data_IF_036619152140
#
_entry.id   IF_036619152140
#
_cell.length_a   1.000
_cell.length_b   1.000
_cell.length_c   1.000
_cell.angle_alpha   90.00
_cell.angle_beta   90.00
_cell.angle_gamma   90.00
#
_symmetry.space_group_name_H-M   'P 1'
#
loop_
_entity.id
_entity.type
_entity.pdbx_description
1 polymer ?
#
# COMPACT_ATOMS: atom_id res chain seq x y z
N UNK A 1 8.52 -2.41 -9.73
CA UNK A 1 8.69 -1.20 -10.10
C UNK A 1 8.11 -0.21 -9.84
N UNK A 2 8.42 1.30 -9.61
CA UNK A 2 6.95 1.92 -9.16
C UNK A 2 6.49 2.35 -10.68
N UNK A 3 5.15 2.84 -10.86
CA UNK A 3 4.52 2.88 -11.59
C UNK A 3 3.50 4.26 -11.42
N UNK A 4 2.99 4.60 -12.38
CA UNK A 4 1.62 5.40 -12.31
C UNK A 4 1.00 5.27 -11.55
N UNK A 5 0.49 3.38 -11.47
CA UNK A 5 -0.59 3.06 -10.35
C UNK A 5 -0.72 2.95 -9.56
N UNK A 6 0.55 3.01 -8.74
CA UNK A 6 0.90 3.30 -7.53
C UNK A 6 1.02 4.18 -6.83
N UNK A 7 1.10 5.11 -7.49
CA UNK A 7 1.69 6.90 -7.16
C UNK A 7 0.46 7.49 -6.63
N UNK A 8 -0.15 7.20 -8.09
CA UNK A 8 -1.61 8.26 -8.34
C UNK A 8 -2.64 7.43 -9.04
N UNK A 9 -3.41 6.18 -8.22
CA UNK A 9 -4.62 5.38 -8.43
C UNK A 9 -5.30 6.36 -9.23
N UNK A 10 -5.79 6.16 -10.48
CA UNK A 10 -7.68 6.84 -9.95
C UNK A 10 -8.72 5.44 -9.81
N UNK A 11 -8.41 4.34 -9.65
CA UNK A 11 -8.75 3.24 -8.83
C UNK A 11 -8.34 2.80 -7.59
N UNK A 12 -9.05 2.39 -6.42
CA UNK A 12 -7.96 1.30 -5.31
C UNK A 12 -9.44 0.44 -4.79
N UNK A 13 -9.24 -0.50 -4.56
CA UNK A 13 -9.66 -1.47 -3.85
C UNK A 13 -9.22 -2.18 -2.35
N UNK A 14 -9.80 -1.93 -1.63
CA UNK A 14 -9.16 -2.70 -0.20
C UNK A 14 -10.08 -3.91 -0.44
N UNK A 15 -8.94 -5.00 -0.25
CA UNK A 15 -9.75 -6.25 -0.11
C UNK A 15 -9.33 -6.65 1.68
N UNK A 16 -10.42 -7.08 2.04
CA UNK A 16 -10.64 -7.29 3.66
C UNK A 16 -10.90 -5.78 4.47
N UNK A 17 -11.67 -4.80 3.72
CA UNK A 17 -12.08 -3.89 4.28
C UNK A 17 -12.91 -4.38 5.05
N UNK A 18 -13.21 -2.78 6.46
CA UNK A 18 -13.64 -3.32 7.94
C UNK A 18 -14.47 -1.88 8.32
N UNK A 19 -15.86 -2.63 9.10
CA UNK A 19 -16.41 -1.01 9.98
C UNK A 19 -15.75 -0.94 10.89
N UNK A 20 -15.10 -1.63 11.42
CA UNK A 20 -13.89 -1.87 12.44
C UNK A 20 -12.91 -0.80 12.31
N UNK A 21 -12.40 0.33 12.64
CA UNK A 21 -10.99 0.95 12.33
C UNK A 21 -10.23 0.69 13.04
N UNK A 22 -10.56 0.33 14.29
CA UNK A 22 -9.43 -0.28 15.25
C UNK A 22 -8.49 -1.49 14.32
N UNK A 23 -9.42 -2.22 13.36
CA UNK A 23 -8.06 -3.26 12.69
C UNK A 23 -7.90 -2.77 11.51
N UNK A 24 -6.74 -3.12 10.89
CA UNK A 24 -5.81 -2.72 9.46
C UNK A 24 -6.87 -2.54 8.37
N UNK A 25 -7.55 -3.13 7.83
CA UNK A 25 -8.70 -2.90 6.89
C UNK A 25 -9.24 -2.00 6.91
N UNK A 26 -10.26 -1.89 8.25
CA UNK A 26 -10.73 -0.49 8.02
C UNK A 26 -10.05 0.81 8.80
N UNK A 27 -9.30 0.85 9.17
CA UNK A 27 -8.19 1.97 9.33
C UNK A 27 -7.53 2.48 7.99
N UNK A 28 -6.88 1.62 7.32
CA UNK A 28 -7.37 1.90 5.52
C UNK A 28 -8.14 2.88 4.76
N UNK A 29 -9.55 2.53 5.06
CA UNK A 29 -10.40 2.50 3.99
C UNK A 29 -10.70 4.14 4.91
N UNK A 30 -10.84 4.29 6.34
CA UNK A 30 -11.14 5.43 7.07
C UNK A 30 -9.92 6.89 6.37
N UNK A 31 -8.54 5.69 6.54
CA UNK A 31 -7.59 7.39 5.76
C UNK A 31 -7.40 6.97 4.67
N UNK A 32 -7.76 6.48 3.84
CA UNK A 32 -8.28 6.94 2.58
C UNK A 32 -9.61 7.84 2.12
N UNK A 33 -11.09 7.92 3.41
CA UNK A 33 -11.73 8.70 3.14
C UNK A 33 -11.05 10.14 3.65
N UNK A 34 -10.56 9.98 5.15
CA UNK A 34 -10.42 11.05 5.37
C UNK A 34 -9.25 11.92 5.06
N UNK A 35 -8.93 11.54 4.28
CA UNK A 35 -7.44 11.81 3.19
C UNK A 35 -7.78 12.45 2.23
N UNK A 36 -9.19 12.30 2.05
CA UNK A 36 -9.50 12.97 0.84
C UNK A 36 -9.06 12.53 -0.35
N UNK A 37 -9.24 10.93 -1.11
CA UNK A 37 -8.92 10.54 -1.77
C UNK A 37 -9.86 10.58 -2.82
N UNK A 38 -9.70 11.07 -4.10
CA UNK A 38 -10.35 11.78 -5.18
C UNK A 38 -10.49 10.40 -6.25
N UNK A 39 -10.22 9.51 -6.40
CA UNK A 39 -10.56 7.96 -7.16
C UNK A 39 -12.11 7.41 -6.74
N UNK A 40 -11.61 6.72 -7.23
CA UNK A 40 -12.67 5.49 -7.02
C UNK A 40 -12.64 4.27 -6.19
N UNK A 41 -13.21 4.69 -4.98
CA UNK A 41 -12.35 3.63 -3.28
C UNK A 41 -13.64 2.68 -3.30
N UNK A 42 -13.35 1.25 -3.78
CA UNK A 42 -13.83 -0.11 -3.49
C UNK A 42 -13.55 -0.43 -2.37
N UNK A 43 -14.79 -1.61 -1.94
CA UNK A 43 -13.95 -2.20 -1.22
C UNK A 43 -14.50 -3.85 -0.92
N UNK A 44 -13.74 -4.62 -0.68
CA UNK A 44 -14.60 -6.35 -0.74
C UNK A 44 -14.28 -7.05 0.86
N UNK A 45 -15.46 -7.18 1.08
CA UNK A 45 -16.13 -7.94 2.27
C UNK A 45 -17.13 -9.00 2.24
N UNK A 46 -16.75 -10.16 2.53
CA UNK A 46 -18.10 -11.28 2.59
C UNK A 46 -19.34 -11.11 3.41
N UNK A 47 -19.04 -10.02 3.99
CA UNK A 47 -20.10 -10.20 5.11
C UNK A 47 -20.81 -8.86 5.48
N UNK A 48 -20.26 -8.30 4.65
CA UNK A 48 -20.98 -6.72 5.18
C UNK A 48 -20.86 -6.16 3.65
N UNK A 49 -22.49 -5.50 3.67
CA UNK A 49 -23.53 -4.51 2.54
C UNK A 49 -22.52 -3.39 2.31
N UNK A 50 -21.88 -2.61 2.88
CA UNK A 50 -21.31 -1.31 3.04
C UNK A 50 -20.10 -1.36 4.33
N UNK A 51 -19.58 -0.54 3.91
CA UNK A 51 -17.94 -0.18 4.72
C UNK A 51 -17.94 1.06 4.89
N UNK A 52 -18.12 1.88 5.86
CA UNK A 52 -17.99 3.57 6.01
C UNK A 52 -18.38 4.60 5.09
N UNK A 53 -19.84 3.60 4.48
CA UNK A 53 -20.31 4.50 3.78
C UNK A 53 -20.34 4.07 2.52
N UNK A 54 -19.10 3.61 2.07
CA UNK A 54 -19.21 2.61 0.39
C UNK A 54 -19.41 1.27 0.42
N UNK A 55 -20.22 0.99 -0.86
CA UNK A 55 -21.31 -0.14 -0.78
C UNK A 55 -19.92 -1.14 -1.12
N UNK A 56 -19.89 -2.30 -0.10
CA UNK A 56 -18.69 -3.65 -0.39
C UNK A 56 -19.46 -4.49 -1.26
N UNK A 57 -18.39 -4.81 -2.19
CA UNK A 57 -18.64 -6.35 -2.77
C UNK A 57 -18.13 -7.52 -1.78
N UNK A 58 -18.61 -8.51 -2.39
CA UNK A 58 -19.25 -9.90 -1.57
C UNK A 58 -17.84 -10.62 -1.90
N UNK A 59 -17.73 -10.23 -3.54
CA UNK A 59 -16.61 -10.69 -4.14
C UNK A 59 -15.69 -10.07 -5.27
N UNK A 60 -14.24 -10.65 -4.54
CA UNK A 60 -13.41 -9.18 -5.71
C UNK A 60 -13.50 -9.37 -7.27
N UNK A 61 -14.11 -10.95 -7.49
CA UNK A 61 -14.79 -10.84 -9.15
C UNK A 61 -15.78 -9.69 -9.96
N UNK A 62 -15.77 -9.89 -8.92
CA UNK A 62 -17.45 -8.40 -9.17
C UNK A 62 -16.82 -7.06 -9.58
N UNK A 63 -15.63 -6.58 -8.67
CA UNK A 63 -15.35 -5.08 -8.78
C UNK A 63 -15.02 -5.30 -10.43
N UNK A 64 -15.30 -3.40 -10.87
CA UNK A 64 -14.99 -3.51 -12.02
C UNK A 64 -13.48 -3.53 -12.22
N UNK A 65 -12.55 -3.29 -13.51
CA UNK A 65 -11.39 -2.71 -13.35
C UNK A 65 -10.58 -2.02 -12.39
N UNK A 66 -9.59 -2.35 -11.90
CA UNK A 66 -9.12 -1.54 -10.71
C UNK A 66 -7.88 -1.11 -10.88
N UNK A 67 -7.16 -0.06 -10.49
CA UNK A 67 -5.53 0.22 -10.90
C UNK A 67 -4.48 -0.07 -9.59
N UNK A 68 -5.04 0.27 -7.93
CA UNK A 68 -4.28 -0.41 -7.27
C UNK A 68 -5.52 -1.30 -6.43
N UNK A 69 -4.57 -2.40 -5.41
CA UNK A 69 -5.38 -3.24 -4.66
C UNK A 69 -4.42 -3.04 -3.19
N UNK A 70 -5.43 -2.80 -2.34
CA UNK A 70 -4.52 -2.70 -0.94
C UNK A 70 -4.96 -4.14 -0.62
N UNK A 71 -4.45 -5.50 0.08
CA UNK A 71 -4.52 -6.94 0.45
C UNK A 71 -4.61 -6.47 1.66
N UNK A 72 -5.73 -7.24 2.63
CA UNK A 72 -5.46 -7.30 4.15
C UNK A 72 -6.22 -8.29 4.73
N UNK A 73 -5.84 -8.99 4.24
CA UNK A 73 -6.46 -10.60 4.26
C UNK A 73 -5.11 -11.83 4.67
N UNK A 74 -6.08 -12.96 5.08
CA UNK A 74 -4.22 -14.16 5.66
C UNK A 74 -3.21 -14.12 4.29
N UNK A 75 -2.38 -14.11 4.55
CA UNK A 75 -1.21 -14.47 3.70
C UNK A 75 -1.33 -15.51 2.79
N UNK A 76 -2.43 -16.87 3.53
CA UNK A 76 -2.08 -17.84 2.36
C UNK A 76 -3.14 -17.23 1.27
N UNK A 77 -4.26 -16.40 1.09
CA UNK A 77 -4.82 -16.04 0.76
C UNK A 77 -4.60 -14.47 -0.98
N UNK A 78 -3.40 -14.40 -0.27
CA UNK A 78 -2.84 -13.03 -1.33
C UNK A 78 -2.42 -13.22 -2.42
N UNK A 79 -1.51 -14.71 -2.93
CA UNK A 79 -1.54 -14.97 -3.94
C UNK A 79 -2.55 -15.48 -4.86
N UNK A 80 -3.58 -15.87 -4.50
CA UNK A 80 -5.02 -16.07 -5.40
C UNK A 80 -5.42 -14.39 -5.56
N UNK A 81 -5.18 -13.97 -4.92
CA UNK A 81 -5.94 -12.54 -5.44
C UNK A 81 -5.10 -11.42 -5.78
N UNK A 82 -3.63 -11.76 -5.94
CA UNK A 82 -2.89 -10.63 -6.71
C UNK A 82 -2.99 -11.53 -8.11
N UNK A 83 -2.69 -12.59 -8.50
CA UNK A 83 -3.40 -13.39 -9.39
C UNK A 83 -4.30 -13.11 -10.54
N UNK A 84 -5.45 -13.54 -9.80
CA UNK A 84 -7.05 -13.04 -10.46
C UNK A 84 -6.55 -11.54 -10.06
N UNK A 85 -6.82 -10.86 -9.30
CA UNK A 85 -6.27 -9.21 -9.66
C UNK A 85 -5.88 -8.55 -10.93
N UNK A 86 -4.35 -8.79 -11.12
CA UNK A 86 -3.65 -8.82 -12.15
C UNK A 86 -4.07 -9.23 -13.70
N UNK A 87 -4.37 -10.48 -13.41
CA UNK A 87 -4.99 -11.44 -14.71
C UNK A 87 -6.18 -10.48 -15.41
N UNK A 88 -7.09 -10.46 -14.13
CA UNK A 88 -8.55 -9.99 -14.77
C UNK A 88 -9.60 -9.18 -14.44
N UNK A 89 -8.79 -7.70 -13.45
CA UNK A 89 -9.36 -7.05 -13.03
C UNK A 89 -8.21 -5.26 -13.83
N UNK A 90 -7.11 -5.88 -14.47
CA UNK A 90 -5.96 -4.85 -15.00
C UNK A 90 -5.32 -4.01 -13.80
N UNK A 91 -5.01 -4.05 -12.68
CA UNK A 91 -4.29 -4.24 -11.37
C UNK A 91 -2.89 -4.36 -11.65
N UNK A 92 -2.59 -3.15 -11.29
CA UNK A 92 -0.55 -2.74 -11.90
C UNK A 92 0.09 -2.57 -10.75
N UNK A 93 -1.07 -2.18 -9.73
CA UNK A 93 -0.32 -1.94 -8.23
C UNK A 93 -0.56 -2.61 -6.76
N UNK A 94 0.02 -3.41 -5.92
CA UNK A 94 -0.18 -3.91 -4.80
C UNK A 94 0.55 -3.31 -3.35
N UNK A 95 -0.20 -2.94 -2.67
CA UNK A 95 0.21 -3.12 -1.26
C UNK A 95 -0.23 -4.14 -0.38
N UNK A 96 0.34 -4.95 0.59
CA UNK A 96 0.12 -5.93 1.00
C UNK A 96 0.41 -5.54 2.22
N UNK A 97 -0.67 -5.31 3.46
CA UNK A 97 0.07 -5.24 4.82
C UNK A 97 0.22 -6.19 5.77
N UNK A 98 -0.64 -7.48 4.94
CA UNK A 98 -0.45 -8.59 5.89
C UNK A 98 0.75 -9.56 6.34
N UNK A 99 1.05 -9.93 7.44
CA UNK A 99 1.93 -10.82 8.11
C UNK A 99 1.98 -12.15 7.46
N UNK A 100 2.91 -13.40 7.74
CA UNK A 100 2.66 -14.41 7.48
C UNK A 100 3.56 -14.81 6.32
N UNK A 101 4.51 -14.22 6.01
CA UNK A 101 5.22 -14.92 4.42
C UNK A 101 7.12 -15.07 4.82
N UNK A 102 8.11 -15.08 3.77
CA UNK A 102 8.87 -15.00 4.39
C UNK A 102 9.42 -14.78 5.48
N UNK A 103 9.06 -13.42 6.26
CA UNK A 103 9.71 -13.10 7.83
C UNK A 103 9.35 -14.92 8.70
N UNK A 104 7.93 -14.77 8.46
CA UNK A 104 7.66 -16.23 9.65
C UNK A 104 8.33 -17.40 9.34
N UNK A 105 8.07 -18.28 8.00
CA UNK A 105 8.10 -19.77 7.56
C UNK A 105 8.59 -19.48 6.27
N UNK A 106 9.60 -21.04 6.01
CA UNK A 106 9.36 -21.15 4.41
C UNK A 106 8.56 -21.08 3.66
N UNK A 107 7.34 -21.59 3.93
CA UNK A 107 5.85 -21.77 3.66
C UNK A 107 5.34 -20.20 3.19
N UNK A 108 5.89 -19.32 4.10
CA UNK A 108 5.48 -18.33 3.70
C UNK A 108 6.18 -17.39 2.46
N UNK A 109 7.44 -18.12 2.34
CA UNK A 109 8.50 -17.18 1.81
C UNK A 109 7.84 -17.77 0.11
N UNK A 110 7.51 -19.30 -0.25
CA UNK A 110 7.09 -19.70 -1.59
C UNK A 110 5.78 -19.17 -1.71
N UNK A 111 4.94 -18.74 -0.75
CA UNK A 111 3.90 -17.29 -0.77
C UNK A 111 4.36 -16.23 -1.82
N UNK A 112 4.83 -15.24 -1.21
CA UNK A 112 5.74 -14.34 -1.61
C UNK A 112 6.52 -14.74 -2.57
N UNK A 113 7.11 -15.45 -3.27
CA UNK A 113 7.35 -16.22 -4.79
C UNK A 113 6.82 -15.81 -5.60
N UNK A 114 5.49 -16.57 -4.68
CA UNK A 114 4.29 -16.36 -6.20
C UNK A 114 3.42 -15.51 -6.67
N UNK A 115 3.56 -14.33 -5.31
CA UNK A 115 3.18 -12.73 -5.77
C UNK A 115 4.03 -12.24 -6.52
N UNK A 116 5.70 -12.32 -6.52
CA UNK A 116 6.54 -11.39 -6.95
C UNK A 116 6.70 -11.99 -8.25
N UNK A 117 6.80 -13.39 -8.85
CA UNK A 117 6.32 -13.65 -9.95
C UNK A 117 5.26 -13.21 -10.85
N UNK A 118 3.89 -12.80 -10.07
CA UNK A 118 2.74 -12.48 -11.13
C UNK A 118 2.85 -11.31 -11.31
N UNK A 119 3.85 -10.33 -10.12
CA UNK A 119 3.98 -8.69 -10.18
C UNK A 119 5.10 -8.74 -11.30
N UNK A 120 6.25 -9.70 -11.37
CA UNK A 120 7.28 -9.58 -12.66
C UNK A 120 6.83 -9.92 -14.19
N UNK A 121 5.40 -11.05 -14.20
CA UNK A 121 4.67 -11.50 -15.72
C UNK A 121 4.24 -10.29 -15.98
N UNK A 122 2.99 -9.58 -15.10
CA UNK A 122 2.39 -8.41 -15.05
C UNK A 122 2.90 -6.78 -15.23
N UNK A 123 4.05 -6.72 -15.04
CA UNK A 123 4.35 -5.45 -14.94
C UNK A 123 3.71 -4.77 -13.63
N UNK A 124 3.73 -5.88 -12.50
CA UNK A 124 3.19 -5.05 -11.50
C UNK A 124 3.67 -4.18 -10.02
N UNK A 125 4.02 -2.89 -9.82
CA UNK A 125 4.21 -2.57 -8.43
C UNK A 125 4.16 -3.45 -7.14
N UNK A 126 4.75 -3.67 -6.41
CA UNK A 126 4.75 -3.85 -5.04
C UNK A 126 5.24 -3.13 -3.97
N UNK A 127 4.30 -3.19 -2.72
CA UNK A 127 4.61 -2.66 -1.38
C UNK A 127 4.47 -3.92 -0.39
N UNK A 128 5.09 -4.22 0.60
CA UNK A 128 4.83 -5.20 1.45
C UNK A 128 5.59 -6.38 0.88
N UNK A 129 4.86 -8.04 0.44
CA UNK A 129 4.58 -8.27 2.14
C UNK A 129 4.63 -7.42 3.37
N UNK A 130 3.85 -7.35 4.65
CA UNK A 130 4.01 -7.49 6.05
C UNK A 130 4.34 -5.46 6.07
N UNK A 131 3.60 -4.53 5.61
CA UNK A 131 3.94 -2.96 5.77
C UNK A 131 3.04 -2.70 6.27
N UNK A 132 3.16 -1.04 6.44
CA UNK A 132 2.43 -0.12 7.16
C UNK A 132 1.54 0.54 6.28
N UNK A 133 1.72 0.20 4.72
CA UNK A 133 1.52 0.61 3.82
C UNK A 133 1.91 2.22 3.15
N UNK A 134 1.55 3.26 2.27
CA UNK A 134 2.25 3.98 1.86
C UNK A 134 1.24 5.14 2.21
N UNK A 135 1.84 6.46 2.09
CA UNK A 135 1.10 8.01 2.50
C UNK A 135 2.08 8.83 1.18
N UNK A 136 1.19 9.53 0.42
CA UNK A 136 1.58 10.35 -0.50
C UNK A 136 0.25 11.45 -0.59
N UNK A 137 0.56 12.51 -1.66
CA UNK A 137 -0.14 13.64 -1.91
C UNK A 137 -1.48 13.22 -2.22
N UNK A 138 -1.77 12.22 -3.05
CA UNK A 138 -2.69 11.35 -3.55
C UNK A 138 -3.85 10.53 -2.79
N UNK A 139 -2.90 9.51 -1.85
CA UNK A 139 -3.84 8.70 -1.35
C UNK A 139 -3.16 8.56 -0.06
N UNK A 140 -3.96 8.33 0.94
CA UNK A 140 -3.11 7.91 2.38
C UNK A 140 -3.33 6.05 2.68
N UNK A 141 -2.92 5.57 1.94
CA UNK A 141 -2.98 3.92 1.63
C UNK A 141 -2.42 3.06 2.81
N UNK A 142 -2.51 3.85 4.49
CA UNK A 142 -1.74 3.20 5.57
C UNK A 142 -2.24 3.13 6.71
N UNK A 143 -2.23 1.71 7.61
CA UNK A 143 -3.37 1.58 8.61
C UNK A 143 -2.77 2.53 10.20
N UNK A 144 -1.78 2.75 10.04
CA UNK A 144 -1.20 3.77 11.47
C UNK A 144 -1.53 4.91 11.39
N UNK A 145 -1.55 4.90 12.53
CA UNK A 145 -1.30 6.96 13.11
C UNK A 145 -0.20 7.51 13.64
N UNK A 146 0.45 8.27 14.55
CA UNK A 146 -0.54 9.71 13.43
C UNK A 146 -0.38 9.41 12.11
N UNK A 147 -1.49 10.41 11.45
CA UNK A 147 -0.96 10.79 9.75
C UNK A 147 -0.30 11.89 9.63
N UNK A 148 0.79 12.33 9.28
CA UNK A 148 1.45 13.69 9.70
C UNK A 148 0.85 14.32 8.15
N UNK A 149 0.41 15.77 8.70
CA UNK A 149 -0.12 16.72 7.32
C UNK A 149 1.17 16.85 6.47
N UNK A 150 1.05 16.46 5.06
CA UNK A 150 2.08 16.49 3.70
C UNK A 150 2.28 17.30 3.59
N UNK A 151 3.48 17.61 3.34
CA UNK A 151 3.73 19.08 2.38
C UNK A 151 4.35 18.55 0.97
N UNK A 152 4.51 19.66 0.10
CA UNK A 152 5.24 19.61 -1.02
C UNK A 152 6.36 19.37 -1.44
N UNK A 153 7.15 20.73 0.03
CA UNK A 153 8.95 20.82 0.07
C UNK A 153 9.17 19.79 1.12
N UNK A 154 8.79 18.56 1.47
CA UNK A 154 8.94 17.77 2.95
C UNK A 154 9.43 16.81 2.60
N UNK A 155 9.93 16.18 3.31
CA UNK A 155 10.59 15.10 3.26
C UNK A 155 10.31 13.39 2.76
N UNK A 156 10.85 12.79 1.93
CA UNK A 156 10.64 11.50 1.27
C UNK A 156 10.88 10.39 2.58
N UNK A 157 10.02 9.79 3.05
CA UNK A 157 10.55 9.11 3.93
C UNK A 157 10.36 7.51 3.98
N UNK A 158 11.28 6.35 4.13
CA UNK A 158 11.74 5.43 3.73
C UNK A 158 11.98 4.48 4.94
N UNK A 159 11.21 3.32 5.24
CA UNK A 159 11.30 2.37 6.01
C UNK A 159 11.37 1.34 5.87
N UNK A 160 12.01 0.48 6.11
CA UNK A 160 11.93 -1.23 5.99
C UNK A 160 11.41 -1.68 7.21
N UNK A 161 10.94 -1.18 8.06
CA UNK A 161 10.73 -1.38 9.23
C UNK A 161 9.64 -0.37 9.85
N UNK A 162 7.70 -0.95 10.01
CA UNK A 162 6.54 -0.39 10.25
C UNK A 162 6.65 0.19 11.24
N UNK A 163 7.08 -0.52 12.76
CA UNK A 163 7.47 -0.13 13.89
C UNK A 163 8.39 1.28 13.99
N UNK A 164 9.23 1.15 12.98
CA UNK A 164 10.30 1.91 13.13
C UNK A 164 9.98 3.30 12.66
N UNK A 165 8.93 3.30 11.58
CA UNK A 165 8.04 4.22 11.00
C UNK A 165 7.06 4.81 11.51
N UNK A 166 6.50 4.16 12.22
CA UNK A 166 5.31 4.76 13.46
C UNK A 166 6.10 5.61 14.15
N UNK A 167 7.73 5.08 15.08
CA UNK A 167 7.81 5.75 16.26
C UNK A 167 8.48 6.76 15.70
N UNK A 168 8.88 6.82 14.34
CA UNK A 168 9.92 7.97 13.49
C UNK A 168 9.15 9.37 13.45
N UNK A 169 7.72 8.49 12.59
CA UNK A 169 6.46 9.78 12.25
C UNK A 169 6.07 10.51 13.88
N UNK A 170 6.00 9.75 14.68
CA UNK A 170 5.14 10.27 15.96
C UNK A 170 6.32 11.10 16.85
N UNK A 171 7.46 10.95 16.67
CA UNK A 171 8.88 11.88 17.12
C UNK A 171 9.11 13.15 16.07
N UNK A 172 9.34 13.09 14.57
CA UNK A 172 9.41 14.05 13.75
C UNK A 172 8.11 15.22 13.80
N UNK A 173 6.92 14.54 13.62
CA UNK A 173 5.53 15.67 13.78
C UNK A 173 5.95 16.37 14.46
N UNK A 174 5.62 15.75 16.18
CA UNK A 174 6.12 17.18 17.37
C UNK A 174 7.25 18.17 16.87
N UNK A 175 8.51 17.55 16.35
CA UNK A 175 9.71 18.28 16.32
C UNK A 175 9.46 19.71 14.61
N UNK A 176 8.50 19.16 14.21
CA UNK A 176 8.21 20.36 12.90
C UNK A 176 8.17 19.52 11.58
N UNK A 177 8.92 18.85 11.66
CA UNK A 177 9.90 17.89 10.36
C UNK A 177 8.33 17.31 9.32
N UNK A 178 8.55 18.19 7.86
CA UNK A 178 7.52 17.76 7.15
C UNK A 178 7.38 16.78 6.59
N UNK A 179 6.45 16.01 5.83
CA UNK A 179 6.61 14.88 5.12
C UNK A 179 6.26 15.36 3.82
N UNK A 180 6.79 14.45 2.21
CA UNK A 180 6.33 14.78 1.52
C UNK A 180 5.29 13.34 1.03
N UNK A 181 6.24 12.36 1.63
CA UNK A 181 5.61 10.96 1.23
C UNK A 181 6.12 9.79 2.46
N UNK A 182 5.43 9.04 3.04
CA UNK A 182 5.98 7.70 3.91
C UNK A 182 5.91 6.62 2.88
N UNK A 183 6.86 5.73 3.10
CA UNK A 183 6.58 4.47 2.66
C UNK A 183 7.43 3.53 3.55
N UNK A 184 6.47 2.59 3.61
CA UNK A 184 7.09 1.34 4.43
C UNK A 184 7.11 0.18 3.64
N UNK A 185 8.19 -0.23 3.62
CA UNK A 185 8.68 -1.48 2.56
C UNK A 185 9.02 -2.72 3.36
N UNK A 186 9.36 -3.61 2.77
CA UNK A 186 9.67 -4.49 3.74
C UNK A 186 10.85 -4.86 3.37
N UNK A 187 12.42 -5.38 4.23
CA UNK A 187 13.48 -5.06 3.64
C UNK A 187 13.93 -6.79 3.13
N UNK A 188 13.61 -7.90 3.52
CA UNK A 188 13.90 -8.69 2.95
C UNK A 188 13.92 -9.08 1.32
N UNK A 189 13.30 -7.71 0.57
CA UNK A 189 12.59 -8.42 -0.76
C UNK A 189 13.78 -7.52 -2.04
N UNK A 190 14.60 -8.29 -2.76
CA UNK A 190 15.35 -7.57 -3.77
C UNK A 190 14.78 -6.73 -4.46
N UNK A 191 13.13 -6.31 -4.75
CA UNK A 191 12.44 -6.00 -5.50
C UNK A 191 12.11 -4.22 -4.54
N UNK A 192 11.87 -5.02 -3.32
CA UNK A 192 11.84 -3.80 -2.57
C UNK A 192 12.95 -2.31 -2.52
N UNK A 193 14.11 -3.10 -2.61
CA UNK A 193 15.35 -2.04 -2.64
C UNK A 193 15.66 -1.51 -4.06
N UNK A 194 15.54 -2.57 -5.23
CA UNK A 194 15.38 -1.45 -6.25
C UNK A 194 14.03 -0.68 -6.37
N UNK A 195 13.08 -0.77 -5.50
CA UNK A 195 11.41 0.26 -6.07
C UNK A 195 12.60 1.12 -4.94
N UNK A 196 13.15 1.21 -4.05
CA UNK A 196 13.87 2.56 -3.01
C UNK A 196 14.74 3.57 -3.88
N UNK A 197 15.33 2.43 -4.80
CA UNK A 197 16.13 3.30 -5.52
C UNK A 197 15.45 3.96 -7.00
N UNK A 198 14.72 3.47 -7.39
CA UNK A 198 14.08 4.34 -8.33
C UNK A 198 13.13 5.35 -7.69
N UNK A 199 12.56 5.44 -6.37
CA UNK A 199 12.03 6.21 -5.71
C UNK A 199 13.02 7.69 -5.78
N UNK A 200 14.33 7.15 -5.47
CA UNK A 200 15.34 7.87 -5.12
C UNK A 200 15.89 8.68 -6.43
N UNK A 201 15.93 8.43 -7.60
CA UNK A 201 16.26 8.67 -9.03
C UNK A 201 15.08 9.79 -9.73
N UNK A 202 14.03 9.30 -8.91
CA UNK A 202 12.59 10.04 -9.70
C UNK A 202 12.16 11.08 -9.33
N UNK A 203 12.10 11.15 -7.80
CA UNK A 203 11.88 12.13 -6.90
C UNK A 203 12.62 13.23 -6.64
N UNK A 204 14.17 12.92 -6.85
CA UNK A 204 15.22 13.93 -6.87
C UNK A 204 14.99 14.79 -7.92
N UNK A 205 14.01 16.13 -8.60
CA UNK A 205 14.29 17.17 -9.33
C UNK A 205 15.40 17.60 -9.28
N UNK A 206 16.40 17.94 -10.61
CA UNK A 206 17.97 18.66 -10.35
C UNK A 206 18.27 19.95 -9.75
N UNK A 207 17.47 20.00 -8.96
CA UNK A 207 17.93 21.14 -8.09
C UNK A 207 18.63 21.17 -7.01
N UNK A 208 19.00 20.00 -6.51
CA UNK A 208 20.14 19.61 -5.20
C UNK A 208 21.77 19.79 -5.85
N UNK A 209 21.72 19.72 -6.93
CA UNK A 209 23.08 19.24 -7.57
C UNK A 209 23.73 20.68 -8.10
N UNK A 210 23.47 21.82 -7.40
CA UNK A 210 23.78 22.90 -7.81
C UNK A 210 24.01 24.20 -6.46
N UNK A 211 25.15 23.20 -5.42
CA UNK A 211 26.46 23.89 -4.24
C UNK A 211 27.70 23.76 -4.96
#
# INVERSE_FOLDING_TARGET
MINRQLLKPESIVVIGGSNNTHKPGGAIVRNLISGGYQGQLRVVNPKEEEIQGIKAYHDAKDIPDTELAILVVAARFCPDYVDMLAAEKGVRAFIIISAGFGEETQAGAALEQRILDTCERYGCALIGPNCIGMLNAWHHSVFTKPIPQLHPQGVDFISGSGATAVFILESAVIKGLRFRSVWSIETANKLALKTCCSIWTRTMTPRLLRL
#
